data_IF_904524531034
#
_entry.id   IF_904524531034
#
_cell.length_a   1.000
_cell.length_b   1.000
_cell.length_c   1.000
_cell.angle_alpha   90.00
_cell.angle_beta   90.00
_cell.angle_gamma   90.00
#
_symmetry.space_group_name_H-M   'P 1'
#
loop_
_entity.id
_entity.type
_entity.pdbx_description
1 polymer ?
#
# COMPACT_ATOMS: atom_id res chain seq x y z
N UNK A 1 72.21 7.53 -3.02
CA UNK A 1 71.59 7.69 -1.94
C UNK A 1 69.95 7.26 -2.49
N UNK A 2 69.79 6.20 -2.44
CA UNK A 2 68.44 5.88 -3.09
C UNK A 2 66.94 5.36 -1.98
N UNK A 3 66.42 6.48 -2.28
CA UNK A 3 64.93 6.81 -1.56
C UNK A 3 63.89 5.79 -1.71
N UNK A 4 63.87 4.86 -1.03
CA UNK A 4 62.49 4.28 -0.75
C UNK A 4 61.72 4.24 -0.49
N UNK A 5 60.26 4.94 -1.06
CA UNK A 5 58.99 5.29 -0.99
C UNK A 5 58.38 3.72 -0.38
N UNK A 6 58.07 3.96 0.73
CA UNK A 6 57.30 2.68 0.98
C UNK A 6 55.66 3.62 0.87
N UNK A 7 55.12 2.44 -0.02
CA UNK A 7 53.66 2.94 -0.17
C UNK A 7 52.64 2.46 0.13
N UNK A 8 52.38 3.48 1.54
CA UNK A 8 51.15 2.82 2.48
C UNK A 8 49.80 2.21 1.24
N UNK A 9 49.69 1.30 1.51
CA UNK A 9 48.30 0.50 1.07
C UNK A 9 47.31 0.62 2.22
N UNK A 10 46.56 2.10 1.94
CA UNK A 10 45.31 2.21 2.54
C UNK A 10 44.33 1.04 2.34
N UNK A 11 43.75 -0.04 3.18
CA UNK A 11 42.76 -0.81 2.86
C UNK A 11 41.54 -0.30 3.15
N UNK A 12 40.92 -0.14 1.95
CA UNK A 12 39.91 0.25 1.97
C UNK A 12 38.81 -0.75 2.26
N UNK A 13 38.36 -0.55 3.42
CA UNK A 13 37.08 -1.23 4.04
C UNK A 13 36.22 -1.23 2.84
N UNK A 14 35.23 -2.12 2.27
CA UNK A 14 34.17 -1.64 1.41
C UNK A 14 32.93 -1.74 2.54
N UNK A 15 32.26 -0.55 1.83
CA UNK A 15 31.08 -0.01 2.58
C UNK A 15 30.14 -1.14 3.28
N UNK A 16 29.75 -1.51 4.16
CA UNK A 16 28.52 -2.15 4.18
C UNK A 16 27.86 -1.82 3.37
N UNK A 17 26.86 -2.42 2.08
CA UNK A 17 26.06 -3.24 1.35
C UNK A 17 24.90 -3.13 2.12
N UNK A 18 24.16 -1.82 2.25
CA UNK A 18 23.19 -1.68 3.16
C UNK A 18 21.85 -2.48 2.32
N UNK A 19 21.78 -3.64 3.31
CA UNK A 19 20.99 -4.81 3.07
C UNK A 19 19.17 -4.26 2.62
N UNK A 20 19.26 -5.37 1.74
CA UNK A 20 17.79 -4.40 1.20
C UNK A 20 16.41 -5.17 2.47
N UNK A 21 15.60 -4.37 2.75
CA UNK A 21 15.01 -4.81 3.69
C UNK A 21 13.94 -5.40 2.84
N UNK A 22 13.09 -6.42 4.05
CA UNK A 22 12.37 -7.19 2.80
C UNK A 22 11.27 -6.10 2.99
N UNK A 23 10.97 -6.15 1.37
CA UNK A 23 9.25 -4.99 1.16
C UNK A 23 8.37 -6.42 1.27
N UNK A 24 8.26 -7.55 1.44
CA UNK A 24 7.09 -8.33 1.76
C UNK A 24 6.54 -8.79 2.70
N UNK A 25 7.27 -8.76 3.69
CA UNK A 25 6.77 -9.42 5.21
C UNK A 25 6.10 -8.02 5.58
N UNK A 26 6.38 -6.75 5.47
CA UNK A 26 5.92 -5.36 6.10
C UNK A 26 4.47 -5.17 5.50
N UNK A 27 4.82 -5.59 4.13
CA UNK A 27 3.67 -5.12 2.69
C UNK A 27 2.63 -6.23 3.29
N UNK A 28 2.81 -7.41 3.87
CA UNK A 28 1.69 -8.59 4.62
C UNK A 28 1.20 -7.76 5.35
N UNK A 29 1.96 -7.89 6.33
CA UNK A 29 1.74 -6.69 7.68
C UNK A 29 0.29 -6.02 7.60
N UNK A 30 0.92 -5.12 7.17
CA UNK A 30 -0.18 -3.51 6.41
C UNK A 30 -1.22 -4.12 5.60
N UNK A 31 -1.06 -5.16 4.74
CA UNK A 31 -2.30 -5.63 4.17
C UNK A 31 -3.27 -5.85 5.33
N UNK A 32 -2.87 -7.09 6.27
CA UNK A 32 -3.87 -7.82 7.08
C UNK A 32 -4.56 -6.47 8.80
N UNK A 33 -3.57 -5.64 8.63
CA UNK A 33 -3.81 -4.45 9.15
C UNK A 33 -4.79 -3.66 8.59
N UNK A 34 -4.58 -3.46 7.42
CA UNK A 34 -5.80 -2.93 6.67
C UNK A 34 -7.08 -3.01 6.26
N UNK A 35 -7.32 -4.33 6.51
CA UNK A 35 -7.91 -5.58 6.19
C UNK A 35 -8.90 -5.24 7.37
N UNK A 36 -8.31 -5.33 8.47
CA UNK A 36 -8.69 -5.17 9.78
C UNK A 36 -9.52 -4.05 10.12
N UNK A 37 -8.90 -2.90 9.38
CA UNK A 37 -9.55 -1.27 9.81
C UNK A 37 -10.81 -1.04 9.17
N UNK A 38 -10.69 -1.77 7.72
CA UNK A 38 -11.33 -1.51 6.53
C UNK A 38 -12.84 -2.48 6.86
N UNK A 39 -12.86 -3.51 7.41
CA UNK A 39 -13.45 -4.42 8.33
C UNK A 39 -14.64 -3.90 9.19
N UNK A 40 -13.63 -2.87 10.03
CA UNK A 40 -13.92 -2.46 11.40
C UNK A 40 -14.67 -1.03 10.37
N UNK A 41 -14.32 -0.62 9.83
CA UNK A 41 -15.39 0.90 9.10
C UNK A 41 -16.31 0.15 8.88
N UNK A 42 -16.62 -0.96 8.20
CA UNK A 42 -17.55 -1.47 7.33
C UNK A 42 -18.68 -2.18 8.42
N UNK A 43 -18.41 -2.88 9.52
CA UNK A 43 -18.92 -3.18 10.68
C UNK A 43 -19.82 -1.88 11.64
N UNK A 44 -18.89 -1.47 11.72
CA UNK A 44 -19.55 0.45 12.54
C UNK A 44 -20.66 0.61 11.00
N UNK A 45 -20.09 1.19 9.81
CA UNK A 45 -21.10 1.66 9.06
C UNK A 45 -22.63 0.69 9.19
N UNK A 46 -22.44 -0.82 8.79
CA UNK A 46 -23.64 -1.59 8.61
C UNK A 46 -24.34 -1.60 10.09
N UNK A 47 -23.57 -1.60 11.55
CA UNK A 47 -24.36 -1.03 12.48
C UNK A 47 -25.45 0.20 12.92
N UNK A 48 -24.70 1.13 11.93
CA UNK A 48 -25.65 2.20 11.83
C UNK A 48 -26.63 2.20 10.67
N UNK A 49 -26.73 1.12 9.91
CA UNK A 49 -27.54 0.65 9.12
C UNK A 49 -26.93 1.26 7.95
N UNK A 50 -26.38 1.29 7.55
CA UNK A 50 -25.42 1.35 6.02
C UNK A 50 -25.80 -0.13 5.04
N UNK A 51 -26.20 -0.04 4.35
CA UNK A 51 -26.53 -1.33 3.72
C UNK A 51 -25.64 -2.04 2.76
N UNK A 52 -24.71 -1.08 2.22
CA UNK A 52 -24.00 -0.90 0.89
C UNK A 52 -24.27 -2.11 0.03
N UNK A 53 -25.55 -1.70 -0.65
CA UNK A 53 -26.53 -2.21 -1.64
C UNK A 53 -25.83 -1.05 -2.41
N UNK A 54 -26.30 -1.41 -4.11
CA UNK A 54 -25.92 -0.94 -5.20
C UNK A 54 -27.74 -0.42 -5.95
N UNK A 55 -28.39 -1.38 -5.37
CA UNK A 55 -30.21 -1.01 -5.60
C UNK A 55 -31.34 -0.94 -3.89
N UNK A 56 -31.99 -0.17 -3.83
CA UNK A 56 -32.80 -0.78 -2.65
C UNK A 56 -33.38 -1.82 -2.25
N UNK A 57 -33.22 -2.42 -1.23
CA UNK A 57 -33.44 -3.87 -0.69
C UNK A 57 -32.75 -5.04 -1.34
N UNK A 58 -31.64 -4.75 -2.46
CA UNK A 58 -30.73 -5.26 -2.56
C UNK A 58 -29.50 -5.96 -1.88
N UNK A 59 -28.96 -6.68 -2.08
CA UNK A 59 -27.79 -7.80 -1.44
C UNK A 59 -26.33 -6.41 -1.30
N UNK A 60 -26.44 -6.33 -0.18
CA UNK A 60 -25.33 -5.22 0.41
C UNK A 60 -23.33 -6.22 0.49
N UNK A 61 -22.78 -5.30 0.36
CA UNK A 61 -21.50 -6.22 0.77
C UNK A 61 -21.15 -6.17 1.88
N UNK A 62 -20.97 -7.80 2.52
CA UNK A 62 -20.63 -7.86 3.85
C UNK A 62 -19.42 -7.51 4.08
N UNK A 63 -19.15 -7.29 5.60
CA UNK A 63 -18.23 -6.54 6.68
C UNK A 63 -16.88 -7.24 5.84
N UNK A 64 -16.99 -9.08 6.04
CA UNK A 64 -15.84 -9.76 5.63
C UNK A 64 -15.54 -9.67 4.32
N UNK A 65 -16.66 -9.18 2.82
CA UNK A 65 -16.01 -9.13 1.77
C UNK A 65 -14.95 -7.97 1.92
N UNK A 66 -14.83 -6.88 2.80
CA UNK A 66 -14.21 -5.60 2.98
C UNK A 66 -12.82 -6.25 2.82
N UNK A 67 -12.56 -6.84 3.85
CA UNK A 67 -11.71 -7.96 4.59
C UNK A 67 -11.03 -8.13 3.27
N UNK A 68 -11.72 -9.44 2.68
CA UNK A 68 -11.54 -10.02 1.23
C UNK A 68 -10.64 -9.00 0.17
N UNK A 69 -11.49 -7.94 -0.17
CA UNK A 69 -11.21 -7.37 -1.39
C UNK A 69 -9.97 -6.37 -0.61
N UNK A 70 -10.27 -5.46 0.32
CA UNK A 70 -8.57 -5.05 0.82
C UNK A 70 -7.09 -5.96 0.84
N UNK A 71 -7.87 -7.34 1.19
CA UNK A 71 -6.41 -8.02 1.20
C UNK A 71 -5.57 -8.20 -0.43
N UNK A 72 -7.03 -8.55 -0.89
CA UNK A 72 -6.34 -9.22 -2.86
C UNK A 72 -5.70 -7.60 -3.63
N UNK A 73 -6.37 -6.71 -3.26
CA UNK A 73 -5.63 -5.25 -3.61
C UNK A 73 -4.33 -4.87 -2.87
N UNK A 74 -4.26 -5.31 -1.26
CA UNK A 74 -2.81 -4.27 -1.38
C UNK A 74 -2.26 -5.56 -1.11
N UNK A 75 -2.26 -7.09 -1.49
CA UNK A 75 -1.17 -8.03 -1.77
C UNK A 75 -0.72 -7.46 -3.28
N UNK A 76 -1.74 -6.94 -4.76
CA UNK A 76 -1.42 -6.23 -5.55
C UNK A 76 -0.20 -5.65 -5.32
N UNK A 77 -1.02 -4.56 -4.69
CA UNK A 77 0.02 -3.29 -4.33
C UNK A 77 1.14 -3.58 -3.75
N UNK A 78 1.59 -5.01 -2.81
CA UNK A 78 3.25 -5.23 -2.43
C UNK A 78 3.73 -5.72 -3.54
N UNK A 79 2.90 -6.43 -4.57
CA UNK A 79 3.59 -7.17 -5.91
C UNK A 79 4.19 -6.06 -6.60
N UNK A 80 3.27 -5.00 -7.11
CA UNK A 80 3.76 -3.53 -7.74
C UNK A 80 5.11 -2.90 -7.18
N UNK A 81 4.82 -2.85 -5.64
CA UNK A 81 6.27 -2.34 -4.75
C UNK A 81 7.26 -3.16 -5.11
N UNK A 82 7.22 -4.58 -5.16
CA UNK A 82 8.61 -5.62 -5.73
C UNK A 82 8.73 -5.58 -7.08
N UNK A 83 8.06 -5.54 -7.70
CA UNK A 83 8.34 -5.01 -9.17
C UNK A 83 9.34 -3.38 -9.26
N UNK A 84 8.78 -2.71 -8.81
CA UNK A 84 9.08 -1.24 -8.63
C UNK A 84 10.43 -0.93 -8.60
N UNK A 85 10.82 -1.49 -7.04
CA UNK A 85 12.15 -1.97 -6.35
C UNK A 85 12.87 -2.75 -7.37
N UNK A 86 12.94 -3.59 -8.43
CA UNK A 86 13.70 -3.90 -9.19
C UNK A 86 13.91 -3.44 -10.25
N UNK A 87 12.81 -2.62 -10.60
CA UNK A 87 12.59 -1.98 -12.53
C UNK A 87 12.99 -0.98 -12.46
N UNK A 88 12.38 0.20 -11.50
CA UNK A 88 12.20 1.43 -11.65
C UNK A 88 13.35 2.46 -11.23
N UNK A 89 13.43 3.30 -11.68
CA UNK A 89 14.79 4.42 -11.67
C UNK A 89 14.63 5.17 -10.22
N UNK A 90 13.35 5.20 -10.09
CA UNK A 90 12.83 5.94 -8.47
C UNK A 90 11.46 5.23 -7.85
N UNK A 91 11.82 3.89 -7.33
CA UNK A 91 11.01 2.58 -6.86
C UNK A 91 10.24 3.68 -5.80
N UNK A 92 10.27 4.69 -4.96
CA UNK A 92 9.33 5.24 -3.77
C UNK A 92 8.65 6.16 -4.54
N UNK A 93 9.35 7.12 -5.29
CA UNK A 93 8.31 8.02 -5.98
C UNK A 93 7.10 7.49 -7.17
N UNK A 94 7.73 6.69 -8.17
CA UNK A 94 6.61 6.02 -8.70
C UNK A 94 5.70 5.23 -8.10
N UNK A 95 5.94 4.58 -7.62
CA UNK A 95 5.25 3.17 -6.15
C UNK A 95 4.06 4.33 -5.65
N UNK A 96 4.68 5.68 -4.66
CA UNK A 96 3.25 6.58 -4.40
C UNK A 96 2.83 7.43 -5.54
N UNK A 97 3.03 7.67 -6.10
CA UNK A 97 2.19 8.30 -7.81
C UNK A 97 0.96 7.74 -8.42
N UNK A 98 1.70 5.92 -8.19
CA UNK A 98 1.16 4.53 -8.95
C UNK A 98 0.07 4.56 -7.80
N UNK A 99 0.25 4.20 -6.72
CA UNK A 99 -0.75 4.17 -5.50
C UNK A 99 -2.03 5.46 -5.49
N UNK A 100 -1.40 6.37 -5.00
CA UNK A 100 -1.98 7.73 -5.04
C UNK A 100 -3.24 7.43 -6.25
N UNK A 101 -2.49 7.52 -7.35
CA UNK A 101 -3.77 7.98 -8.54
C UNK A 101 -4.51 6.54 -8.51
N UNK A 102 -4.08 4.92 -8.01
CA UNK A 102 -5.36 3.95 -8.07
C UNK A 102 -6.26 4.18 -6.65
N UNK A 103 -5.87 5.05 -5.72
CA UNK A 103 -6.60 5.22 -5.01
C UNK A 103 -7.71 6.28 -5.20
N UNK A 104 -7.65 7.09 -6.31
CA UNK A 104 -8.73 8.48 -6.20
C UNK A 104 -9.52 7.80 -7.35
N UNK A 105 -8.27 6.67 -8.63
CA UNK A 105 -9.50 6.08 -9.19
C UNK A 105 -10.60 4.94 -8.76
N UNK A 106 -10.37 4.40 -7.51
CA UNK A 106 -11.48 3.45 -6.63
C UNK A 106 -12.38 4.38 -5.85
N UNK A 107 -12.18 5.63 -5.88
CA UNK A 107 -13.24 6.62 -5.76
C UNK A 107 -14.37 6.60 -6.64
N UNK A 108 -14.19 5.68 -8.16
CA UNK A 108 -14.89 6.35 -8.93
C UNK A 108 -16.30 5.45 -9.36
N UNK A 109 -15.75 3.89 -8.72
CA UNK A 109 -17.14 3.20 -9.02
C UNK A 109 -17.79 3.45 -7.64
N UNK A 110 -17.38 4.01 -6.33
CA UNK A 110 -18.14 4.30 -5.15
C UNK A 110 -19.36 5.49 -5.17
N UNK A 111 -19.11 6.34 -6.44
CA UNK A 111 -19.64 7.49 -6.62
C UNK A 111 -20.68 7.17 -7.55
N UNK A 112 -20.07 6.16 -8.84
CA UNK A 112 -21.38 6.04 -9.96
C UNK A 112 -21.84 4.51 -10.07
N UNK A 113 -21.91 3.34 -8.92
CA UNK A 113 -22.37 2.34 -9.45
C UNK A 113 -23.59 2.26 -8.71
N UNK A 114 -24.56 3.62 -8.01
CA UNK A 114 -25.74 3.51 -7.12
C UNK A 114 -25.67 3.57 -5.82
N UNK A 115 -24.41 3.17 -5.23
CA UNK A 115 -24.49 3.07 -3.88
C UNK A 115 -25.26 4.59 -3.28
N UNK A 116 -25.84 4.34 -2.37
CA UNK A 116 -26.16 5.49 -1.61
C UNK A 116 -24.97 6.41 -1.08
N UNK A 117 -25.58 7.86 -0.52
CA UNK A 117 -24.41 8.58 0.29
C UNK A 117 -23.50 8.44 1.59
N UNK A 118 -24.78 7.28 2.23
CA UNK A 118 -23.30 6.76 3.65
C UNK A 118 -22.57 5.97 3.27
N UNK A 119 -23.03 4.68 1.86
CA UNK A 119 -22.85 3.95 1.62
C UNK A 119 -20.86 4.16 1.00
N UNK A 120 -21.43 5.42 0.21
CA UNK A 120 -20.46 6.00 -0.91
C UNK A 120 -19.08 6.25 -0.10
N UNK A 121 -19.68 7.23 1.01
CA UNK A 121 -18.42 7.83 2.05
C UNK A 121 -18.19 6.82 2.52
N UNK A 122 -18.38 5.63 3.44
CA UNK A 122 -18.34 4.77 3.95
C UNK A 122 -17.06 3.69 3.08
N UNK A 123 -17.39 4.08 2.27
CA UNK A 123 -16.47 2.80 1.17
C UNK A 123 -15.15 3.79 0.56
N UNK A 124 -15.14 5.00 0.63
CA UNK A 124 -14.34 6.02 0.30
C UNK A 124 -13.48 6.54 1.30
N UNK A 125 -13.80 6.19 2.73
CA UNK A 125 -12.99 5.76 3.99
C UNK A 125 -12.43 4.85 4.08
N UNK A 126 -12.87 4.03 3.65
CA UNK A 126 -12.17 2.73 3.89
C UNK A 126 -10.91 2.64 2.74
N UNK A 127 -10.86 2.89 1.51
CA UNK A 127 -9.66 3.08 0.91
C UNK A 127 -8.91 4.35 1.01
N UNK A 128 -9.52 5.15 1.47
CA UNK A 128 -8.27 6.64 2.19
C UNK A 128 -7.14 5.57 3.84
N UNK A 129 -8.38 4.89 4.25
CA UNK A 129 -7.81 4.71 5.41
C UNK A 129 -6.79 3.00 5.40
N UNK A 130 -6.89 2.30 3.79
CA UNK A 130 -6.37 1.05 3.86
C UNK A 130 -5.16 1.61 3.20
N UNK A 131 -5.55 2.65 2.10
CA UNK A 131 -4.23 3.70 1.30
C UNK A 131 -3.26 4.12 2.05
N UNK A 132 -3.70 4.92 3.44
CA UNK A 132 -2.88 5.61 4.26
C UNK A 132 -1.99 4.51 5.72
N UNK A 133 -2.70 3.35 5.44
CA UNK A 133 -1.89 2.57 5.97
C UNK A 133 -0.84 1.73 5.13
N UNK A 134 -0.79 1.10 3.83
CA UNK A 134 -0.11 0.36 2.83
C UNK A 134 0.51 1.23 2.29
N UNK A 135 0.47 2.82 2.13
CA UNK A 135 1.23 2.99 1.15
C UNK A 135 2.48 3.94 2.06
N UNK A 136 2.38 4.55 2.97
CA UNK A 136 3.53 4.53 3.62
C UNK A 136 4.96 3.71 3.76
N UNK A 137 3.52 2.24 4.55
CA UNK A 137 4.48 1.57 5.22
C UNK A 137 5.01 0.90 3.52
N UNK A 138 4.82 0.21 2.29
CA UNK A 138 5.44 0.19 1.85
C UNK A 138 6.68 0.91 0.95
N UNK A 139 6.15 2.32 0.76
CA UNK A 139 7.34 3.78 0.18
C UNK A 139 8.32 3.86 1.56
N UNK A 140 8.05 3.27 2.86
CA UNK A 140 9.38 3.28 3.47
C UNK A 140 10.30 2.65 3.44
N UNK A 141 9.98 1.42 2.64
CA UNK A 141 10.62 -0.35 2.12
C UNK A 141 11.52 0.36 0.62
N UNK A 142 11.22 1.17 0.34
CA UNK A 142 12.02 1.40 -1.28
C UNK A 142 12.68 2.88 -1.16
N UNK A 143 14.00 2.30 -2.10
CA UNK A 143 14.57 3.17 -2.45
C UNK A 143 14.46 4.34 -3.18
N UNK A 144 14.84 5.54 -2.36
CA UNK A 144 14.34 6.78 -3.29
C UNK A 144 15.23 6.99 -4.70
N UNK A 145 16.17 6.65 -4.90
CA UNK A 145 17.02 6.25 -6.40
C UNK A 145 17.48 5.27 -6.31
N UNK A 146 17.95 5.04 -7.36
CA UNK A 146 18.91 3.83 -7.85
C UNK A 146 20.05 4.71 -8.14
#
# INVERSE_FOLDING_TARGET
>A
MTTTQIRTSTSTTPAPVAARRPVWKHGVAASVGAAVATTAIAALASADGVSFATEPGGPGIPPLGFAQLTLIFSLIGVGMAAVMARKARRPRSTFVRTAVALTVLSVVPDLTFGFDTPSAVSLITAHTVAAAIVVPTLAGRLSRTR
#
